data_IF_028066259856
#
_entry.id   IF_028066259856
#
_cell.length_a   1.000
_cell.length_b   1.000
_cell.length_c   1.000
_cell.angle_alpha   90.00
_cell.angle_beta   90.00
_cell.angle_gamma   90.00
#
_symmetry.space_group_name_H-M   'P 1'
#
loop_
_entity.id
_entity.type
_entity.pdbx_description
1 polymer ?
#
# COMPACT_ATOMS: atom_id res chain seq x y z
N UNK A 1 5.98 -10.80 6.25
CA UNK A 1 6.04 -10.75 7.72
C UNK A 1 7.15 -9.81 8.30
N UNK A 2 7.67 -9.03 7.56
CA UNK A 2 9.14 -8.29 7.71
C UNK A 2 8.86 -6.51 8.01
N UNK A 3 6.84 -6.35 7.65
CA UNK A 3 6.64 -5.02 8.09
C UNK A 3 5.63 -4.80 9.02
N UNK A 4 5.67 -5.74 9.90
CA UNK A 4 4.50 -6.22 11.30
C UNK A 4 5.37 -5.49 12.08
N UNK A 5 4.89 -5.11 13.30
CA UNK A 5 5.16 -4.98 14.81
C UNK A 5 5.66 -6.13 15.35
N UNK A 6 5.19 -7.61 14.99
CA UNK A 6 5.25 -8.69 15.08
C UNK A 6 4.48 -9.75 15.22
N UNK A 7 4.69 -11.06 15.45
CA UNK A 7 4.32 -12.24 15.14
C UNK A 7 2.55 -12.48 15.46
N UNK A 8 2.61 -11.47 16.37
CA UNK A 8 1.12 -11.66 16.97
C UNK A 8 0.31 -10.56 16.69
N UNK A 9 1.18 -9.28 15.24
CA UNK A 9 0.09 -8.18 14.94
C UNK A 9 0.03 -8.78 13.45
N UNK A 10 -0.47 -9.66 13.00
CA UNK A 10 -0.86 -10.13 11.68
C UNK A 10 -2.11 -10.71 11.53
N UNK A 11 -2.86 -10.63 10.54
CA UNK A 11 -3.92 -11.13 10.27
C UNK A 11 -3.65 -11.34 9.38
N UNK A 12 -3.86 -12.85 9.52
CA UNK A 12 -4.40 -13.97 8.41
C UNK A 12 -5.31 -13.97 8.14
N UNK A 13 -6.05 -14.57 6.69
CA UNK A 13 -6.97 -14.90 5.63
C UNK A 13 -7.73 -15.31 6.12
N UNK A 14 -7.49 -16.11 7.91
CA UNK A 14 -9.16 -16.62 8.56
C UNK A 14 -9.86 -15.49 9.15
N UNK A 15 -8.48 -14.55 9.90
CA UNK A 15 -9.28 -13.49 10.80
C UNK A 15 -9.70 -12.40 9.96
N UNK A 16 -8.98 -12.33 8.51
CA UNK A 16 -10.09 -11.24 7.52
C UNK A 16 -11.49 -12.05 7.34
N UNK A 17 -11.66 -13.41 7.02
CA UNK A 17 -12.67 -13.63 6.73
C UNK A 17 -13.83 -13.61 7.96
N UNK A 18 -12.88 -14.09 8.98
CA UNK A 18 -13.62 -13.54 10.10
C UNK A 18 -13.89 -12.27 10.49
N UNK A 19 -13.70 -10.84 10.30
CA UNK A 19 -14.00 -9.83 10.54
C UNK A 19 -15.28 -9.52 9.70
N UNK A 20 -15.22 -10.32 8.20
CA UNK A 20 -15.92 -9.92 7.02
C UNK A 20 -17.26 -10.85 7.48
N UNK A 21 -17.09 -11.77 7.65
CA UNK A 21 -18.42 -12.54 8.66
C UNK A 21 -19.39 -12.37 9.62
N UNK A 22 -18.23 -11.77 10.45
CA UNK A 22 -18.86 -11.17 11.97
C UNK A 22 -20.00 -9.45 11.45
N UNK A 23 -19.27 -9.09 10.75
CA UNK A 23 -19.90 -7.63 9.62
C UNK A 23 -21.25 -7.90 8.87
N UNK A 24 -21.01 -9.30 7.59
CA UNK A 24 -22.06 -9.56 7.21
C UNK A 24 -23.03 -9.86 7.89
N UNK A 25 -23.34 -10.82 9.08
CA UNK A 25 -24.32 -10.85 9.95
C UNK A 25 -25.04 -10.02 10.50
N UNK A 26 -24.50 -8.43 10.71
CA UNK A 26 -25.18 -7.34 11.22
C UNK A 26 -25.71 -6.20 10.18
N UNK A 27 -25.51 -6.78 8.69
CA UNK A 27 -25.61 -5.51 7.12
C UNK A 27 -24.18 -4.61 7.40
N UNK A 28 -23.31 -4.75 8.12
CA UNK A 28 -22.36 -4.41 7.76
C UNK A 28 -21.14 -4.35 6.75
N UNK A 29 -20.83 -3.61 5.99
CA UNK A 29 -20.60 -3.73 4.84
C UNK A 29 -18.90 -3.35 5.78
N UNK A 30 -17.67 -4.27 4.87
CA UNK A 30 -15.62 -4.06 5.24
C UNK A 30 -15.49 -3.75 4.17
N UNK A 31 -14.96 -2.25 3.81
CA UNK A 31 -14.32 -1.80 2.88
C UNK A 31 -12.97 -1.74 3.04
N UNK A 32 -12.14 -2.53 2.33
CA UNK A 32 -10.25 -2.42 2.52
C UNK A 32 -9.90 -0.84 1.98
N UNK A 33 -9.12 -0.56 2.77
CA UNK A 33 -7.94 0.51 2.58
C UNK A 33 -6.52 0.21 2.40
N UNK A 34 -6.11 0.07 0.94
CA UNK A 34 -4.75 0.37 0.63
C UNK A 34 -4.23 1.69 -0.15
N UNK A 35 -3.57 2.31 0.71
CA UNK A 35 -3.41 3.65 0.71
C UNK A 35 -1.98 3.83 0.01
N UNK A 36 -1.98 4.55 -1.21
CA UNK A 36 -1.19 4.80 -2.11
C UNK A 36 -0.88 5.83 -3.13
N UNK A 37 -0.21 6.34 -3.08
CA UNK A 37 1.73 6.17 -3.03
C UNK A 37 2.43 6.63 -1.90
N UNK A 38 1.37 7.16 -0.87
CA UNK A 38 1.70 7.78 0.45
C UNK A 38 1.68 6.80 1.14
N UNK A 39 2.12 6.97 2.23
CA UNK A 39 1.72 6.05 3.71
C UNK A 39 2.40 4.30 3.60
N UNK A 40 3.48 3.88 3.07
CA UNK A 40 3.71 2.94 2.34
C UNK A 40 5.33 2.59 3.15
N UNK A 41 5.82 3.26 3.97
CA UNK A 41 6.85 2.99 4.22
C UNK A 41 7.61 1.41 5.04
N UNK A 42 6.36 1.05 5.96
CA UNK A 42 6.31 -0.50 6.45
C UNK A 42 6.92 -1.23 5.18
N UNK A 43 6.45 -0.98 3.55
CA UNK A 43 6.03 -1.98 2.72
C UNK A 43 7.54 -2.05 2.15
N UNK A 44 7.99 -1.86 2.02
CA UNK A 44 9.52 -1.01 1.08
C UNK A 44 10.38 -1.79 2.22
N UNK A 45 10.40 -1.31 3.69
CA UNK A 45 11.11 -1.73 4.55
C UNK A 45 10.59 -2.76 5.18
N UNK A 46 9.23 -3.79 5.19
CA UNK A 46 9.30 -4.80 5.49
C UNK A 46 8.79 -5.69 4.19
N UNK A 47 9.75 -5.82 3.37
CA UNK A 47 9.94 -6.78 2.11
C UNK A 47 9.78 -7.00 1.09
N UNK A 48 9.39 -5.42 0.38
CA UNK A 48 9.48 -5.33 -0.91
C UNK A 48 10.69 -4.29 -1.49
N UNK A 49 12.12 -4.83 -1.50
CA UNK A 49 13.61 -3.98 -1.89
C UNK A 49 13.00 -2.87 -3.63
N UNK A 50 13.28 -2.34 -3.40
CA UNK A 50 13.25 -0.92 -4.75
C UNK A 50 11.58 -0.25 -4.93
N UNK A 51 11.20 -0.87 -3.85
CA UNK A 51 9.33 0.10 -3.63
C UNK A 51 9.62 1.59 -3.44
N UNK A 52 9.98 2.09 -2.70
CA UNK A 52 9.83 2.90 -2.19
C UNK A 52 11.00 4.34 -3.00
N UNK A 53 10.66 5.76 -3.38
CA UNK A 53 11.47 6.19 -3.55
C UNK A 53 12.73 6.44 -2.65
N UNK A 54 13.95 6.51 -2.86
CA UNK A 54 15.05 6.90 -2.08
C UNK A 54 15.23 8.50 -2.05
N UNK A 55 15.06 9.53 -1.00
CA UNK A 55 14.91 10.65 -0.73
C UNK A 55 16.41 11.17 -0.54
N UNK A 56 16.99 10.51 -0.48
CA UNK A 56 18.61 10.87 0.03
C UNK A 56 20.15 10.01 -0.48
N UNK A 57 21.07 10.75 -1.20
CA UNK A 57 21.81 10.27 -1.38
C UNK A 57 22.65 9.85 -0.89
N UNK A 58 22.68 10.87 0.93
CA UNK A 58 23.87 10.62 1.94
C UNK A 58 23.01 9.70 3.26
N UNK A 59 21.55 9.45 3.57
CA UNK A 59 21.07 8.93 4.15
C UNK A 59 20.47 7.69 4.06
N UNK A 60 20.93 6.68 3.61
CA UNK A 60 20.31 5.37 3.02
C UNK A 60 18.58 4.85 3.45
N UNK A 61 18.66 5.67 4.34
CA UNK A 61 17.17 5.21 5.30
C UNK A 61 16.11 6.21 4.99
N UNK A 62 16.13 7.20 4.66
CA UNK A 62 15.69 8.33 4.14
C UNK A 62 14.63 8.30 2.82
N UNK A 63 13.55 7.37 3.00
CA UNK A 63 12.45 6.85 1.53
C UNK A 63 11.24 7.60 1.97
N UNK A 64 10.54 7.76 0.68
CA UNK A 64 9.66 8.48 0.60
C UNK A 64 8.39 7.50 0.28
N UNK A 65 7.32 8.58 -0.72
CA UNK A 65 6.16 7.19 -1.60
C UNK A 65 6.30 5.86 -2.42
N UNK A 66 6.13 5.75 -2.77
CA UNK A 66 6.23 4.15 -3.79
C UNK A 66 6.58 5.15 -4.76
N UNK A 67 7.90 4.50 -5.57
CA UNK A 67 8.61 5.22 -6.66
C UNK A 67 7.62 4.68 -8.03
N UNK A 68 6.93 5.73 -8.57
CA UNK A 68 5.84 5.54 -9.72
C UNK A 68 6.62 5.47 -11.01
N UNK A 69 8.36 5.50 -10.99
CA UNK A 69 8.96 6.13 -12.27
C UNK A 69 9.56 4.19 -12.40
N UNK A 70 9.28 3.45 -11.71
CA UNK A 70 9.92 1.91 -11.79
C UNK A 70 8.37 0.85 -12.35
N UNK A 71 8.57 0.34 -12.82
CA UNK A 71 7.63 0.27 -13.88
C UNK A 71 6.90 -1.09 -13.09
N UNK A 72 7.47 -2.44 -12.21
CA UNK A 72 7.77 -3.37 -11.57
C UNK A 72 6.62 -3.08 -10.55
N UNK A 73 6.64 -1.97 -9.68
CA UNK A 73 6.03 -1.35 -8.76
C UNK A 73 4.67 -1.55 -9.17
N UNK A 74 4.15 -1.21 -10.29
CA UNK A 74 2.87 -1.08 -11.06
C UNK A 74 2.15 -3.00 -11.09
N UNK A 75 2.99 -3.92 -11.54
CA UNK A 75 2.82 -5.03 -11.15
C UNK A 75 2.73 -5.63 -9.98
N UNK A 76 3.18 -4.75 -8.94
CA UNK A 76 3.68 -5.11 -7.63
C UNK A 76 1.85 -4.88 -6.93
N UNK A 77 1.44 -3.37 -7.22
CA UNK A 77 -0.02 -3.16 -6.98
C UNK A 77 -1.01 -3.69 -7.47
N UNK A 78 -0.84 -4.30 -8.75
CA UNK A 78 -1.68 -4.95 -9.39
C UNK A 78 -1.92 -5.91 -8.88
N UNK A 79 -1.30 -7.15 -8.44
CA UNK A 79 -0.96 -8.08 -7.67
C UNK A 79 -2.02 -8.27 -6.46
N UNK A 80 -1.35 -7.12 -5.86
CA UNK A 80 -1.74 -6.90 -4.55
C UNK A 80 -3.10 -6.45 -4.35
N UNK A 81 -3.68 -5.56 -5.26
CA UNK A 81 -5.28 -5.22 -5.40
C UNK A 81 -6.27 -6.40 -5.59
N UNK A 82 -5.36 -7.36 -6.99
CA UNK A 82 -5.98 -8.63 -7.24
C UNK A 82 -6.18 -9.38 -6.01
N UNK A 83 -5.61 -9.82 -5.19
CA UNK A 83 -5.38 -10.49 -4.30
C UNK A 83 -6.31 -10.05 -2.65
N UNK A 84 -6.27 -8.81 -2.99
CA UNK A 84 -7.65 -7.67 -1.78
C UNK A 84 -8.55 -8.06 -2.22
N UNK A 85 -9.10 -7.52 -3.55
CA UNK A 85 -10.48 -7.83 -4.01
C UNK A 85 -10.71 -9.30 -4.21
N UNK A 86 -10.29 -10.42 -4.36
CA UNK A 86 -10.56 -11.81 -3.90
C UNK A 86 -11.15 -12.18 -2.58
N UNK A 87 -10.20 -11.38 -1.69
CA UNK A 87 -10.74 -11.38 -0.41
C UNK A 87 -12.14 -10.64 0.29
N UNK A 88 -11.78 -9.51 -0.23
CA UNK A 88 -13.10 -8.85 0.43
C UNK A 88 -13.78 -8.00 -1.18
N UNK A 89 -14.78 -9.14 -0.76
CA UNK A 89 -15.89 -9.15 -2.08
C UNK A 89 -16.81 -7.62 -1.99
N UNK A 90 -16.32 -6.83 -1.05
CA UNK A 90 -17.53 -5.78 -1.64
C UNK A 90 -17.33 -4.89 -3.02
N UNK A 91 -18.27 -4.10 -3.59
CA UNK A 91 -17.87 -3.62 -4.72
C UNK A 91 -16.92 -2.24 -4.66
N UNK A 92 -16.54 -1.95 -3.31
CA UNK A 92 -15.74 -0.66 -3.20
C UNK A 92 -14.17 -1.24 -2.50
N UNK A 93 -13.39 -0.63 -3.27
CA UNK A 93 -11.93 -0.45 -2.43
C UNK A 93 -11.40 0.69 -2.09
N UNK A 94 -10.90 0.84 -0.84
CA UNK A 94 -10.36 2.52 -0.62
C UNK A 94 -9.03 2.42 -1.46
N UNK A 95 -8.04 3.20 -2.19
CA UNK A 95 -7.06 3.77 -2.56
C UNK A 95 -6.11 4.19 -1.98
N UNK A 96 -7.29 5.13 -1.69
CA UNK A 96 -6.11 6.07 -0.25
C UNK A 96 -5.69 7.67 -1.13
N UNK A 97 -4.25 7.64 -1.14
CA UNK A 97 -3.69 8.63 -2.23
C UNK A 97 -3.80 10.07 -1.34
N UNK A 98 -3.91 10.06 0.04
CA UNK A 98 -3.77 11.75 0.52
C UNK A 98 -2.36 11.71 1.23
N UNK A 99 -1.49 12.83 1.74
CA UNK A 99 -0.47 13.27 2.20
C UNK A 99 0.73 12.76 1.60
N UNK A 100 0.65 12.73 0.31
CA UNK A 100 1.89 12.28 -0.53
C UNK A 100 3.04 13.64 -0.44
N UNK A 101 4.18 13.20 0.48
CA UNK A 101 5.39 13.90 0.30
C UNK A 101 6.18 14.01 -0.74
N UNK A 102 6.19 15.24 -2.06
CA UNK A 102 6.76 15.61 -3.17
C UNK A 102 8.13 16.05 -2.98
N UNK A 103 8.57 16.24 -1.74
CA UNK A 103 9.80 16.45 -1.37
C UNK A 103 10.43 15.85 -2.00
N UNK A 104 10.25 14.60 -1.51
CA UNK A 104 11.27 13.20 -1.65
C UNK A 104 11.55 13.09 -3.41
N UNK A 105 10.55 13.71 -4.38
CA UNK A 105 10.09 13.13 -5.30
C UNK A 105 11.21 14.06 -6.70
N UNK A 106 12.24 15.07 -5.93
CA UNK A 106 13.00 15.74 -6.90
C UNK A 106 12.86 16.14 -8.43
N UNK A 107 11.53 16.34 -8.33
CA UNK A 107 10.72 16.60 -9.69
C UNK A 107 10.38 15.40 -10.34
N UNK A 108 11.42 14.18 -10.69
CA UNK A 108 11.22 12.87 -11.61
C UNK A 108 10.11 12.66 -11.24
N UNK A 109 9.35 11.73 -10.62
CA UNK A 109 8.06 11.36 -9.88
C UNK A 109 7.10 12.16 -9.99
N UNK A 110 7.47 13.60 -9.70
CA UNK A 110 6.33 14.01 -9.50
C UNK A 110 5.00 14.54 -10.49
N UNK A 111 5.50 14.07 -11.58
CA UNK A 111 4.40 13.64 -12.86
C UNK A 111 3.72 12.55 -13.14
N UNK A 112 4.35 11.29 -12.41
CA UNK A 112 3.77 9.95 -12.58
C UNK A 112 3.26 9.61 -11.38
N UNK A 113 3.55 10.65 -10.15
CA UNK A 113 2.43 10.47 -8.86
C UNK A 113 1.36 11.02 -9.68
N UNK A 114 1.13 12.27 -10.19
CA UNK A 114 -0.63 12.66 -10.84
C UNK A 114 -1.05 11.73 -11.45
N UNK A 115 -0.47 11.06 -12.15
CA UNK A 115 -0.83 9.75 -13.42
C UNK A 115 -1.19 8.56 -12.34
N UNK A 116 -0.61 8.28 -11.05
CA UNK A 116 -1.24 7.63 -10.04
C UNK A 116 -2.61 7.68 -9.46
N UNK A 117 -2.56 9.25 -9.27
CA UNK A 117 -3.93 9.38 -8.55
C UNK A 117 -5.15 9.31 -9.14
N UNK A 118 -4.82 9.51 -10.98
CA UNK A 118 -5.92 9.75 -11.91
C UNK A 118 -6.11 8.84 -12.84
#
# INVERSE_FOLDING_TARGET
DKGAYGQSAIYSTNDIKLVIEHARQRGIRVIPEIDSPGHTLSWGLGGIPGLLTQCSDTDPNYFGPIDPTVDENYSFIKTLLTEVNELFRDQYLHLGGDEVNMNCCNGKCIKNIWKWLT
#
